data_IF_307517490734
#
_entry.id   IF_307517490734
#
_cell.length_a   1.000
_cell.length_b   1.000
_cell.length_c   1.000
_cell.angle_alpha   90.00
_cell.angle_beta   90.00
_cell.angle_gamma   90.00
#
_symmetry.space_group_name_H-M   'P 1'
#
loop_
_entity.id
_entity.type
_entity.pdbx_description
1 polymer ?
#
# COMPACT_ATOMS: atom_id res chain seq x y z
N UNK A 1 2.80 38.08 77.48
CA UNK A 1 1.79 38.62 76.69
C UNK A 1 3.17 39.71 76.75
N UNK A 2 3.28 40.80 75.63
CA UNK A 2 4.26 42.09 74.82
C UNK A 2 5.61 41.61 75.06
N UNK A 3 6.01 42.16 74.44
CA UNK A 3 5.99 42.74 73.01
C UNK A 3 7.79 43.03 72.65
N UNK A 4 8.12 42.97 71.47
CA UNK A 4 9.73 43.02 70.57
C UNK A 4 9.81 44.06 70.95
N UNK A 5 11.60 44.01 70.55
CA UNK A 5 12.25 45.70 70.02
C UNK A 5 13.84 44.24 69.79
N UNK A 6 14.42 44.21 68.92
CA UNK A 6 14.49 45.11 67.36
C UNK A 6 16.05 45.44 67.12
N UNK A 7 16.18 45.11 66.68
CA UNK A 7 17.45 45.16 66.08
C UNK A 7 17.82 45.18 64.35
N UNK A 8 17.88 46.31 64.02
CA UNK A 8 17.79 46.74 62.19
C UNK A 8 19.10 46.06 62.08
N UNK A 9 19.51 44.90 60.91
CA UNK A 9 21.11 45.08 60.01
C UNK A 9 20.67 45.53 58.92
N UNK A 10 21.67 46.96 58.35
CA UNK A 10 21.92 47.35 57.09
C UNK A 10 22.15 46.55 56.20
N UNK A 11 21.86 45.89 55.04
CA UNK A 11 22.52 45.29 53.99
C UNK A 11 22.24 46.23 52.92
N UNK A 12 23.37 46.81 52.48
CA UNK A 12 23.63 47.28 51.02
C UNK A 12 23.67 46.56 49.50
N UNK A 13 22.30 47.03 49.54
CA UNK A 13 22.18 45.83 47.69
C UNK A 13 22.79 46.73 46.62
N UNK A 14 23.93 46.23 45.99
CA UNK A 14 24.19 46.80 44.94
C UNK A 14 23.01 46.12 43.76
N UNK A 15 22.79 47.32 42.88
CA UNK A 15 21.89 47.20 41.90
C UNK A 15 22.76 46.50 40.73
N UNK A 16 22.60 45.24 40.35
CA UNK A 16 23.18 44.93 38.96
C UNK A 16 22.06 44.91 37.93
N UNK A 17 22.14 46.18 37.10
CA UNK A 17 21.41 46.21 35.95
C UNK A 17 21.63 44.99 34.97
N UNK A 18 21.46 44.10 34.90
CA UNK A 18 20.87 42.98 33.91
C UNK A 18 20.19 43.83 32.54
N UNK A 19 20.93 44.22 31.88
CA UNK A 19 20.34 44.51 30.42
C UNK A 19 19.50 42.68 29.78
N UNK A 20 18.16 43.32 29.59
CA UNK A 20 17.47 41.86 28.54
C UNK A 20 18.31 41.37 27.55
N UNK A 21 18.82 39.77 27.40
CA UNK A 21 19.33 39.60 26.01
C UNK A 21 17.73 39.66 24.83
N UNK A 22 18.19 39.77 24.18
CA UNK A 22 17.26 39.10 23.53
C UNK A 22 17.20 37.44 23.19
N UNK A 23 15.86 37.29 23.05
CA UNK A 23 15.32 35.85 22.96
C UNK A 23 15.54 35.74 21.67
N UNK A 24 16.46 34.99 21.16
CA UNK A 24 16.20 34.51 19.96
C UNK A 24 15.53 32.99 20.34
N UNK A 25 14.51 33.01 19.48
CA UNK A 25 13.20 31.77 19.27
C UNK A 25 13.97 31.47 18.32
N UNK A 26 14.95 30.25 18.17
CA UNK A 26 15.43 29.14 17.20
C UNK A 26 14.58 28.54 16.72
N UNK A 27 13.15 29.05 15.76
CA UNK A 27 12.48 28.57 15.19
C UNK A 27 13.33 27.11 14.36
N UNK A 28 13.47 25.78 14.82
CA UNK A 28 13.89 24.76 14.14
C UNK A 28 13.36 25.18 12.55
N UNK A 29 13.99 25.23 11.60
CA UNK A 29 13.70 24.87 10.34
C UNK A 29 13.17 23.28 10.24
N UNK A 30 11.84 23.26 10.11
CA UNK A 30 10.65 22.15 9.70
C UNK A 30 11.24 21.93 8.84
N UNK A 31 12.24 20.97 7.98
CA UNK A 31 13.02 20.32 6.80
C UNK A 31 11.29 19.72 6.30
N UNK A 32 11.40 20.28 4.84
CA UNK A 32 10.12 19.42 4.38
C UNK A 32 10.11 18.17 4.33
N UNK A 33 8.84 18.07 5.21
CA UNK A 33 8.48 16.79 4.82
C UNK A 33 8.39 16.29 3.30
N UNK A 34 8.94 14.68 3.31
CA UNK A 34 8.80 14.84 1.29
C UNK A 34 7.21 14.23 1.89
N UNK A 35 6.25 14.70 1.05
CA UNK A 35 5.43 14.15 0.42
C UNK A 35 5.35 13.02 0.01
N UNK A 36 4.83 12.01 0.72
CA UNK A 36 5.35 10.12 -0.03
C UNK A 36 4.51 10.40 -1.04
N UNK A 37 3.94 10.79 -2.17
CA UNK A 37 3.39 10.69 -3.10
C UNK A 37 3.99 9.39 -3.80
N UNK A 38 3.94 8.12 -3.67
CA UNK A 38 4.48 6.90 -4.37
C UNK A 38 3.42 6.50 -5.39
N UNK A 39 3.71 7.39 -6.34
CA UNK A 39 2.74 7.30 -7.91
C UNK A 39 3.95 7.73 -8.35
N UNK A 40 5.05 6.51 -9.00
CA UNK A 40 6.06 7.05 -9.97
C UNK A 40 4.90 7.11 -11.50
N UNK A 41 5.04 8.33 -12.02
CA UNK A 41 4.10 8.15 -12.89
C UNK A 41 4.50 7.64 -14.05
N UNK A 42 3.79 6.36 -14.36
CA UNK A 42 4.24 5.34 -15.34
C UNK A 42 3.55 5.44 -16.19
N UNK A 43 3.70 5.58 -17.74
CA UNK A 43 3.37 5.39 -18.76
C UNK A 43 2.07 4.39 -19.09
N UNK A 44 1.13 4.99 -19.10
CA UNK A 44 0.06 4.04 -19.33
C UNK A 44 0.27 3.34 -21.24
N UNK A 45 -0.13 1.85 -20.93
CA UNK A 45 -0.55 1.05 -21.79
C UNK A 45 -0.91 1.38 -23.07
N UNK A 46 -0.36 1.08 -24.55
CA UNK A 46 -1.49 1.78 -25.38
C UNK A 46 -2.68 0.78 -25.83
N UNK A 47 -2.86 -0.87 -24.83
CA UNK A 47 -3.98 -1.44 -25.16
C UNK A 47 -5.14 -0.79 -24.06
N UNK A 48 -4.35 0.09 -22.58
CA UNK A 48 -5.34 0.82 -21.74
C UNK A 48 -5.92 1.91 -22.48
N UNK A 49 -5.13 2.56 -23.41
CA UNK A 49 -5.60 3.94 -24.12
C UNK A 49 -6.27 3.57 -24.97
N UNK A 50 -6.25 2.16 -25.43
CA UNK A 50 -7.15 1.60 -26.43
C UNK A 50 -8.97 1.36 -25.72
N UNK A 51 -8.44 0.73 -24.76
CA UNK A 51 -9.09 0.35 -23.64
C UNK A 51 -10.55 1.70 -23.24
N UNK A 52 -9.84 2.46 -22.34
CA UNK A 52 -10.66 3.57 -21.61
C UNK A 52 -11.43 3.76 -22.81
N UNK A 53 -11.06 3.82 -24.15
CA UNK A 53 -11.75 5.19 -25.43
C UNK A 53 -12.52 4.02 -25.82
N UNK A 54 -12.91 3.04 -25.57
CA UNK A 54 -14.26 1.97 -25.82
C UNK A 54 -15.44 2.58 -25.36
N UNK A 55 -16.77 2.20 -25.57
CA UNK A 55 -18.04 2.05 -24.80
C UNK A 55 -17.85 3.22 -23.93
N UNK A 56 -18.63 2.59 -23.00
CA UNK A 56 -18.80 3.11 -21.43
C UNK A 56 -17.65 3.13 -20.59
N UNK A 57 -16.51 2.86 -20.59
CA UNK A 57 -15.02 2.50 -19.82
C UNK A 57 -14.54 3.67 -18.87
N UNK A 58 -14.96 5.02 -20.06
CA UNK A 58 -14.26 6.15 -19.19
C UNK A 58 -15.17 6.55 -17.97
N UNK A 59 -16.55 6.10 -18.32
CA UNK A 59 -17.08 6.52 -16.95
C UNK A 59 -17.40 5.54 -16.03
N UNK A 60 -17.50 4.45 -16.22
CA UNK A 60 -16.85 2.86 -15.09
C UNK A 60 -15.64 3.73 -14.65
N UNK A 61 -14.76 3.65 -14.95
CA UNK A 61 -13.57 4.02 -14.05
C UNK A 61 -13.66 5.52 -13.51
N UNK A 62 -13.82 6.29 -14.22
CA UNK A 62 -14.05 7.60 -13.37
C UNK A 62 -15.07 7.13 -12.01
N UNK A 63 -16.62 6.43 -11.81
CA UNK A 63 -17.08 6.32 -11.04
C UNK A 63 -16.51 5.12 -10.06
N UNK A 64 -15.76 4.17 -10.36
CA UNK A 64 -15.36 3.58 -9.35
C UNK A 64 -13.63 4.46 -8.62
N UNK A 65 -13.16 4.91 -9.42
CA UNK A 65 -11.84 6.08 -8.83
C UNK A 65 -12.61 7.15 -7.83
N UNK A 66 -13.78 7.73 -8.38
CA UNK A 66 -14.38 8.36 -7.30
C UNK A 66 -15.08 7.88 -5.94
N UNK A 67 -15.32 6.68 -6.24
CA UNK A 67 -15.63 5.94 -4.92
C UNK A 67 -14.22 5.42 -3.98
N UNK A 68 -13.48 4.92 -4.88
CA UNK A 68 -11.91 4.97 -4.07
C UNK A 68 -11.30 6.55 -3.16
N UNK A 69 -11.64 7.00 -3.83
CA UNK A 69 -11.37 8.83 -3.42
C UNK A 69 -12.11 8.74 -2.05
N UNK A 70 -13.27 8.60 -2.31
CA UNK A 70 -14.00 8.84 -1.14
C UNK A 70 -13.62 7.76 -0.08
N UNK A 71 -13.05 6.73 0.14
CA UNK A 71 -12.89 5.74 0.99
C UNK A 71 -10.68 6.22 1.63
N UNK A 72 -10.36 7.23 0.70
CA UNK A 72 -9.02 7.79 0.60
C UNK A 72 -8.26 6.74 0.35
N UNK A 73 -8.64 6.34 -0.84
CA UNK A 73 -7.42 4.86 -1.42
C UNK A 73 -7.37 5.40 -2.87
N UNK A 74 -7.52 6.86 -2.86
CA UNK A 74 -7.19 7.20 -4.39
C UNK A 74 -5.76 7.39 -4.79
N UNK A 75 -5.11 7.29 -5.99
CA UNK A 75 -3.52 7.63 -6.22
C UNK A 75 -2.95 6.51 -5.82
N UNK A 76 -3.06 5.38 -5.19
CA UNK A 76 -2.36 4.37 -5.04
C UNK A 76 -1.32 3.96 -6.10
N UNK A 77 -1.91 3.52 -6.77
CA UNK A 77 -1.97 2.48 -7.89
C UNK A 77 -1.65 3.15 -9.26
N UNK A 78 -1.29 3.49 -10.60
CA UNK A 78 -2.08 4.04 -11.60
C UNK A 78 -3.18 3.12 -12.09
N UNK A 79 -4.06 4.02 -13.02
CA UNK A 79 -5.20 3.34 -13.51
C UNK A 79 -5.23 1.84 -14.29
N UNK A 80 -4.14 2.06 -14.95
CA UNK A 80 -4.12 0.56 -15.70
C UNK A 80 -3.47 -0.67 -14.67
N UNK A 81 -2.89 -0.59 -13.70
CA UNK A 81 -2.43 -1.23 -12.81
C UNK A 81 -3.89 -1.64 -12.22
N UNK A 82 -4.32 -0.49 -11.26
CA UNK A 82 -5.57 -0.96 -10.73
C UNK A 82 -6.98 -1.80 -10.95
N UNK A 83 -7.02 -1.70 -13.07
CA UNK A 83 -7.70 -2.33 -13.48
C UNK A 83 -7.23 -3.72 -14.23
N UNK A 84 -6.09 -3.85 -14.08
CA UNK A 84 -5.92 -4.78 -14.77
C UNK A 84 -6.18 -6.48 -14.35
N UNK A 85 -6.83 -7.19 -15.28
CA UNK A 85 -7.82 -8.48 -15.03
C UNK A 85 -6.53 -9.58 -14.66
N UNK A 86 -6.25 -10.22 -15.74
CA UNK A 86 -5.18 -11.30 -15.38
C UNK A 86 -4.12 -11.41 -16.87
N UNK A 87 -3.19 -12.16 -16.57
CA UNK A 87 -2.41 -11.66 -17.58
C UNK A 87 -2.52 -12.91 -18.35
N UNK A 88 -3.35 -14.08 -18.74
CA UNK A 88 -4.25 -14.64 -19.79
C UNK A 88 -5.25 -14.17 -20.58
N UNK A 89 -5.64 -12.85 -20.37
CA UNK A 89 -6.60 -12.49 -21.18
C UNK A 89 -6.53 -12.48 -22.51
N UNK A 90 -5.48 -12.20 -22.61
CA UNK A 90 -5.17 -12.59 -24.67
C UNK A 90 -5.61 -14.24 -24.80
N UNK A 91 -4.99 -14.82 -24.02
CA UNK A 91 -5.04 -16.45 -24.21
C UNK A 91 -6.98 -16.70 -23.99
N UNK A 92 -7.85 -16.11 -23.17
CA UNK A 92 -8.61 -16.36 -23.04
C UNK A 92 -9.89 -15.94 -23.90
N UNK A 93 -9.16 -14.38 -24.73
CA UNK A 93 -10.02 -14.35 -26.05
C UNK A 93 -10.67 -12.67 -24.76
N UNK A 94 -10.40 -11.94 -24.01
CA UNK A 94 -11.11 -11.29 -23.35
C UNK A 94 -10.25 -9.79 -23.11
N UNK A 95 -11.07 -8.45 -22.90
CA UNK A 95 -9.99 -7.70 -22.43
C UNK A 95 -9.28 -7.74 -21.32
N UNK A 96 -8.00 -6.74 -21.41
CA UNK A 96 -6.99 -6.76 -20.82
C UNK A 96 -7.66 -5.79 -19.45
N UNK A 97 -8.64 -5.16 -19.33
CA UNK A 97 -8.97 -4.36 -18.17
C UNK A 97 -10.50 -4.62 -17.79
N UNK A 98 -10.37 -4.46 -16.46
CA UNK A 98 -12.05 -4.89 -15.96
C UNK A 98 -12.73 -3.37 -14.35
N UNK A 99 -13.74 -2.94 -14.82
CA UNK A 99 -13.89 -2.75 -13.62
C UNK A 99 -15.07 -3.47 -13.17
N UNK A 100 -14.81 -3.85 -11.37
CA UNK A 100 -15.12 -4.49 -10.81
C UNK A 100 -16.66 -4.27 -10.90
N UNK A 101 -17.79 -5.38 -10.90
CA UNK A 101 -19.08 -4.67 -10.57
C UNK A 101 -19.61 -3.81 -9.44
N UNK A 102 -20.67 -2.74 -9.36
CA UNK A 102 -20.44 -2.14 -7.99
C UNK A 102 -20.64 -2.39 -6.63
N UNK A 103 -21.61 -3.36 -6.74
CA UNK A 103 -22.13 -4.05 -5.31
C UNK A 103 -21.02 -5.20 -5.13
N UNK A 104 -19.75 -5.04 -5.57
CA UNK A 104 -18.55 -5.86 -5.08
C UNK A 104 -17.82 -4.81 -4.33
N UNK A 105 -17.73 -3.62 -4.53
CA UNK A 105 -16.65 -2.29 -4.50
C UNK A 105 -16.60 -2.18 -3.40
N UNK A 106 -16.82 -2.58 -2.24
CA UNK A 106 -16.78 -2.04 -0.81
C UNK A 106 -15.26 -3.11 -0.70
N UNK A 107 -15.58 -4.46 -1.14
CA UNK A 107 -14.86 -5.59 -0.60
C UNK A 107 -13.39 -5.50 -1.47
N UNK A 108 -13.03 -4.09 -1.90
CA UNK A 108 -11.50 -4.33 -2.15
C UNK A 108 -10.86 -3.42 -1.41
N UNK A 109 -11.53 -2.18 -0.68
CA UNK A 109 -11.22 -1.45 0.58
C UNK A 109 -10.54 -2.17 1.22
N UNK A 110 -10.52 -2.93 1.95
CA UNK A 110 -9.03 -3.69 3.20
C UNK A 110 -8.32 -4.06 2.15
N UNK A 111 -8.20 -5.05 1.37
CA UNK A 111 -6.84 -5.04 0.56
C UNK A 111 -6.35 -4.05 -0.08
N UNK A 112 -6.81 -2.58 -0.66
CA UNK A 112 -6.03 -1.59 -0.95
C UNK A 112 -5.47 -0.31 0.33
N UNK A 113 -6.51 -0.88 1.63
CA UNK A 113 -5.62 -0.63 2.94
C UNK A 113 -4.34 -1.36 3.59
N UNK A 114 -4.45 -2.77 3.38
CA UNK A 114 -3.41 -3.28 3.00
C UNK A 114 -2.15 -2.68 1.95
N UNK A 115 -2.19 -2.70 1.10
CA UNK A 115 -1.19 -2.11 0.15
C UNK A 115 -1.10 -0.63 0.41
N UNK A 116 -1.69 -0.09 1.09
CA UNK A 116 -1.95 1.57 1.40
C UNK A 116 -0.51 1.09 2.51
N UNK A 117 -0.73 0.12 3.73
CA UNK A 117 0.21 0.44 4.65
C UNK A 117 1.36 -0.38 4.36
N UNK A 118 1.49 -1.25 3.51
CA UNK A 118 2.62 -1.75 2.81
C UNK A 118 3.74 -0.48 2.56
N UNK A 119 2.97 0.31 1.47
CA UNK A 119 3.59 1.59 0.99
C UNK A 119 4.14 2.81 2.25
N UNK A 120 3.46 2.61 2.65
CA UNK A 120 3.78 4.11 4.24
C UNK A 120 4.33 3.34 4.90
N UNK A 121 4.53 2.33 5.27
CA UNK A 121 5.68 1.84 5.90
C UNK A 121 7.01 1.10 5.52
N UNK A 122 7.14 1.68 3.89
CA UNK A 122 8.04 1.22 3.26
C UNK A 122 8.68 -0.08 3.45
N UNK A 123 7.80 -0.81 3.03
CA UNK A 123 7.94 -2.35 2.95
C UNK A 123 8.09 -3.10 1.36
N UNK A 124 7.65 -2.15 0.58
CA UNK A 124 7.06 -1.80 -1.07
C UNK A 124 7.30 -0.37 -1.17
N UNK A 125 8.39 -0.29 -2.29
CA UNK A 125 8.51 0.85 -3.28
C UNK A 125 9.01 0.96 -4.38
N UNK A 126 8.97 -0.49 -4.72
CA UNK A 126 9.23 -0.97 -6.31
C UNK A 126 8.73 -2.16 -6.38
N UNK A 127 7.44 -1.79 -7.08
CA UNK A 127 6.29 -2.85 -7.79
C UNK A 127 5.19 -2.30 -8.71
N UNK A 128 4.45 -3.39 -9.22
CA UNK A 128 3.57 -3.21 -10.22
C UNK A 128 2.45 -3.97 -9.87
N UNK A 129 1.52 -3.13 -9.77
CA UNK A 129 -0.08 -4.26 -9.54
C UNK A 129 -0.12 -4.99 -10.88
N UNK A 130 -0.60 -6.23 -11.41
CA UNK A 130 -0.48 -7.16 -12.32
C UNK A 130 -2.18 -7.40 -12.24
N UNK A 131 -2.72 -7.88 -11.64
CA UNK A 131 -4.00 -8.39 -11.31
C UNK A 131 -5.12 -7.77 -10.33
N UNK A 132 -6.02 -7.14 -10.31
CA UNK A 132 -6.77 -7.27 -9.51
C UNK A 132 -8.43 -7.91 -9.79
N UNK A 133 -9.50 -7.31 -10.49
CA UNK A 133 -10.61 -8.17 -9.99
C UNK A 133 -10.44 -8.34 -11.60
N UNK A 134 -11.14 -9.94 -11.57
CA UNK A 134 -11.43 -10.88 -12.54
C UNK A 134 -12.74 -11.38 -12.82
N UNK A 135 -13.12 -11.16 -13.77
CA UNK A 135 -14.69 -11.84 -14.07
C UNK A 135 -14.38 -13.09 -13.90
N UNK A 136 -15.50 -14.05 -13.19
CA UNK A 136 -15.73 -15.36 -13.05
C UNK A 136 -15.00 -16.06 -14.51
N UNK A 137 -15.97 -15.52 -15.90
CA UNK A 137 -15.20 -16.36 -17.29
C UNK A 137 -13.60 -16.21 -16.94
N UNK A 138 -13.42 -14.69 -16.93
CA UNK A 138 -11.82 -14.83 -16.88
C UNK A 138 -10.94 -15.82 -16.00
N UNK A 139 -12.00 -15.66 -15.09
CA UNK A 139 -11.06 -16.76 -14.27
C UNK A 139 -10.62 -18.29 -13.92
N UNK A 140 -11.76 -18.65 -14.17
CA UNK A 140 -12.13 -19.96 -15.25
C UNK A 140 -11.24 -20.36 -15.66
N UNK A 141 -11.28 -19.26 -17.10
CA UNK A 141 -9.98 -19.83 -18.33
C UNK A 141 -8.84 -19.94 -17.39
N UNK A 142 -8.28 -18.75 -17.16
CA UNK A 142 -7.25 -18.91 -16.71
C UNK A 142 -7.01 -20.22 -15.44
N UNK A 143 -7.45 -21.09 -15.27
CA UNK A 143 -7.23 -22.19 -14.04
C UNK A 143 -7.46 -21.46 -12.63
N UNK A 144 -7.73 -20.24 -12.49
CA UNK A 144 -8.30 -19.40 -10.95
C UNK A 144 -9.27 -20.73 -10.47
N UNK A 145 -9.49 -20.76 -9.22
CA UNK A 145 -10.53 -21.50 -8.29
C UNK A 145 -11.92 -20.52 -8.67
N UNK A 146 -12.81 -21.09 -8.37
CA UNK A 146 -14.22 -20.53 -8.44
C UNK A 146 -14.27 -19.70 -7.44
N UNK A 147 -13.56 -19.82 -5.75
CA UNK A 147 -13.89 -18.96 -4.92
C UNK A 147 -12.35 -18.13 -4.79
N UNK A 148 -11.77 -17.96 -5.72
CA UNK A 148 -10.75 -16.60 -5.89
C UNK A 148 -10.83 -15.57 -5.27
N UNK A 149 -10.25 -14.76 -4.86
CA UNK A 149 -10.81 -13.90 -4.12
C UNK A 149 -10.92 -12.36 -5.22
N UNK A 150 -10.14 -12.79 -6.31
CA UNK A 150 -10.13 -11.54 -7.85
C UNK A 150 -11.48 -11.37 -7.87
N UNK A 151 -12.48 -12.82 -7.80
CA UNK A 151 -13.40 -12.60 -8.46
C UNK A 151 -14.69 -11.65 -7.70
N UNK A 152 -14.21 -11.85 -6.22
CA UNK A 152 -14.90 -11.21 -5.32
C UNK A 152 -14.32 -9.35 -5.48
N UNK A 153 -13.29 -8.69 -5.89
CA UNK A 153 -13.01 -7.76 -6.02
C UNK A 153 -12.27 -7.50 -5.01
N UNK A 154 -11.48 -8.78 -3.77
CA UNK A 154 -11.03 -9.01 -2.66
C UNK A 154 -9.41 -9.08 -2.35
N UNK A 155 -9.02 -9.17 -3.75
CA UNK A 155 -7.62 -9.16 -3.93
C UNK A 155 -6.84 -8.38 -4.82
N UNK A 156 -5.70 -8.73 -4.63
CA UNK A 156 -4.73 -8.37 -5.75
C UNK A 156 -3.36 -8.71 -5.91
N UNK A 157 -2.83 -9.25 -7.06
CA UNK A 157 -1.16 -9.44 -7.64
C UNK A 157 -0.61 -8.33 -7.62
N UNK A 158 1.00 -8.43 -7.59
CA UNK A 158 1.56 -7.48 -7.45
C UNK A 158 3.12 -8.37 -8.15
N UNK A 159 4.02 -7.20 -8.91
CA UNK A 159 5.23 -7.78 -8.94
C UNK A 159 6.35 -6.70 -8.43
N UNK A 160 7.34 -7.22 -7.87
CA UNK A 160 8.31 -6.54 -7.09
C UNK A 160 9.42 -6.23 -7.90
N UNK A 161 9.55 -4.86 -8.47
CA UNK A 161 10.84 -4.92 -9.58
C UNK A 161 10.77 -4.88 -11.14
N UNK A 162 11.24 -5.42 -11.79
CA UNK A 162 10.92 -5.32 -13.17
C UNK A 162 10.92 -6.54 -13.50
N UNK A 163 9.80 -7.04 -15.04
CA UNK A 163 9.46 -7.94 -15.33
C UNK A 163 10.73 -9.14 -15.77
N UNK A 164 11.80 -8.34 -16.22
CA UNK A 164 13.11 -9.36 -16.28
C UNK A 164 14.04 -8.25 -15.36
N UNK A 165 14.11 -9.31 -14.20
CA UNK A 165 15.16 -8.90 -12.87
C UNK A 165 16.42 -9.24 -13.38
N UNK A 166 17.74 -8.16 -13.32
CA UNK A 166 19.01 -8.30 -13.36
C UNK A 166 19.09 -9.01 -11.74
N UNK A 167 20.32 -9.48 -11.61
CA UNK A 167 20.93 -10.18 -10.38
C UNK A 167 20.64 -8.84 -9.33
N UNK A 168 20.93 -8.06 -9.01
CA UNK A 168 20.83 -6.94 -8.29
C UNK A 168 19.40 -6.80 -8.00
N UNK A 169 18.33 -6.69 -9.12
CA UNK A 169 17.11 -6.84 -8.67
C UNK A 169 16.73 -8.01 -8.22
N UNK A 170 17.21 -9.09 -8.20
CA UNK A 170 16.82 -10.62 -7.67
C UNK A 170 17.10 -10.36 -5.95
N UNK A 171 18.14 -10.02 -5.59
CA UNK A 171 18.55 -9.70 -4.11
C UNK A 171 17.52 -8.91 -3.73
N UNK A 172 17.16 -7.72 -4.16
CA UNK A 172 16.27 -6.54 -3.37
C UNK A 172 14.53 -7.47 -3.43
N UNK A 173 14.57 -8.08 -4.50
CA UNK A 173 13.14 -8.88 -4.22
C UNK A 173 12.87 -9.36 -3.31
N UNK A 174 14.18 -10.30 -3.09
CA UNK A 174 14.17 -11.14 -1.61
C UNK A 174 13.99 -10.78 -0.41
N UNK A 175 14.91 -9.21 -0.18
CA UNK A 175 14.73 -8.08 0.82
C UNK A 175 13.05 -7.95 1.02
N UNK A 176 12.80 -7.38 -0.03
CA UNK A 176 11.16 -7.21 0.05
C UNK A 176 10.18 -7.79 0.32
N UNK A 177 10.45 -9.42 0.19
CA UNK A 177 9.71 -10.55 0.74
C UNK A 177 9.72 -10.65 1.65
N UNK A 178 11.50 -10.66 2.37
CA UNK A 178 11.84 -10.98 4.04
C UNK A 178 11.04 -9.71 4.78
N UNK A 179 10.69 -8.67 4.13
CA UNK A 179 9.88 -7.37 4.83
C UNK A 179 8.91 -7.36 4.72
N UNK A 180 7.87 -8.21 4.11
CA UNK A 180 6.71 -8.70 3.72
C UNK A 180 6.36 -9.90 5.23
N UNK A 181 7.10 -10.69 4.81
CA UNK A 181 6.75 -11.44 5.78
C UNK A 181 6.47 -10.95 7.12
N UNK A 182 7.82 -10.21 7.87
CA UNK A 182 7.78 -9.60 8.81
C UNK A 182 6.70 -8.53 9.24
N UNK A 183 6.09 -8.26 7.98
CA UNK A 183 4.93 -6.88 8.05
C UNK A 183 3.82 -8.13 8.01
N UNK A 184 3.95 -9.27 7.44
CA UNK A 184 2.29 -10.01 7.57
C UNK A 184 2.44 -10.69 9.37
N UNK A 185 3.72 -11.21 9.97
CA UNK A 185 3.67 -11.80 11.28
C UNK A 185 3.30 -10.97 12.47
N UNK A 186 3.74 -9.41 12.24
CA UNK A 186 3.12 -8.58 12.81
C UNK A 186 2.16 -7.60 12.82
N UNK A 187 1.79 -7.48 11.53
CA UNK A 187 0.19 -6.81 11.40
C UNK A 187 -0.64 -7.57 10.25
N UNK A 188 -0.71 -8.67 10.06
CA UNK A 188 -1.30 -9.60 9.38
C UNK A 188 -2.46 -9.83 9.82
N UNK A 189 -2.96 -9.99 11.44
CA UNK A 189 -3.73 -10.89 11.87
C UNK A 189 -4.69 -9.61 12.33
N UNK A 190 -4.02 -8.32 12.44
CA UNK A 190 -4.85 -7.20 12.31
C UNK A 190 -5.71 -6.84 11.02
N UNK A 191 -4.92 -6.92 9.64
CA UNK A 191 -5.88 -6.74 8.57
C UNK A 191 -6.71 -8.15 8.53
N UNK A 192 -6.34 -9.04 8.68
CA UNK A 192 -6.97 -10.24 8.20
C UNK A 192 -6.53 -10.41 6.84
N UNK A 193 -5.07 -10.52 6.72
CA UNK A 193 -3.91 -10.35 5.39
C UNK A 193 -3.95 -11.98 5.16
N UNK A 194 -4.54 -12.07 4.06
CA UNK A 194 -3.68 -13.38 3.13
C UNK A 194 -2.60 -12.82 2.47
N UNK A 195 -1.30 -13.35 2.67
CA UNK A 195 -0.12 -13.39 1.89
C UNK A 195 0.30 -14.57 0.95
N UNK A 196 0.26 -14.73 -0.24
CA UNK A 196 0.77 -15.41 -1.23
C UNK A 196 1.64 -15.27 -2.24
N UNK A 197 2.39 -16.52 -2.48
CA UNK A 197 3.61 -16.13 -3.58
C UNK A 197 3.35 -17.57 -5.07
N UNK A 198 3.13 -17.28 -6.02
CA UNK A 198 3.07 -18.02 -7.00
C UNK A 198 3.87 -18.68 -6.93
N UNK A 199 4.03 -19.46 -8.23
CA UNK A 199 5.37 -19.98 -8.90
C UNK A 199 5.84 -19.12 -9.52
N UNK A 200 5.20 -18.47 -10.21
CA UNK A 200 5.64 -17.12 -11.03
C UNK A 200 6.41 -16.23 -10.16
N UNK A 201 6.53 -16.34 -9.15
CA UNK A 201 7.25 -15.35 -8.21
C UNK A 201 6.10 -14.14 -7.76
N UNK A 202 5.14 -13.92 -8.75
CA UNK A 202 4.00 -13.25 -8.36
C UNK A 202 3.72 -13.16 -7.06
N UNK A 203 3.48 -11.99 -6.03
CA UNK A 203 2.83 -11.70 -4.34
C UNK A 203 1.46 -11.66 -4.65
N UNK A 204 0.63 -12.25 -4.07
CA UNK A 204 -0.68 -12.24 -3.56
C UNK A 204 -1.28 -11.41 -2.82
N UNK A 205 -1.43 -10.74 -2.47
CA UNK A 205 -2.33 -9.99 -1.42
C UNK A 205 -3.96 -10.14 -0.77
N UNK A 206 -4.73 -10.19 0.00
CA UNK A 206 -5.75 -10.22 -0.08
C UNK A 206 -6.32 -9.35 1.67
N UNK A 207 -7.78 -9.51 2.10
CA UNK A 207 -8.35 -9.12 3.52
C UNK A 207 -8.92 -9.93 4.07
N UNK A 208 -9.20 -11.71 3.26
CA UNK A 208 -9.78 -12.19 3.47
C UNK A 208 -10.07 -13.43 4.46
N UNK A 209 -8.69 -13.80 5.38
CA UNK A 209 -7.91 -14.37 6.27
C UNK A 209 -6.18 -14.59 6.51
N UNK A 210 -6.11 -14.27 7.85
CA UNK A 210 -4.89 -14.71 8.13
C UNK A 210 -4.06 -15.68 7.73
N UNK A 211 -3.37 -15.72 6.77
CA UNK A 211 -2.56 -16.93 6.34
C UNK A 211 -1.91 -16.78 5.05
N UNK A 212 -0.95 -17.02 5.13
CA UNK A 212 0.34 -16.95 4.49
C UNK A 212 0.25 -18.84 2.95
N UNK A 213 0.82 -18.40 2.07
CA UNK A 213 0.72 -19.46 1.02
C UNK A 213 2.03 -19.47 0.21
N UNK A 214 2.06 -20.61 -0.06
CA UNK A 214 4.08 -20.69 -1.37
C UNK A 214 3.05 -21.23 -3.02
N UNK A 215 4.40 -21.34 -3.82
CA UNK A 215 3.96 -22.20 -4.73
C UNK A 215 3.01 -23.10 -5.12
N UNK A 216 2.90 -23.90 -4.00
CA UNK A 216 1.87 -24.82 -3.85
C UNK A 216 0.54 -24.90 -2.89
N UNK A 217 0.59 -23.78 -3.01
CA UNK A 217 -0.99 -23.17 -2.26
C UNK A 217 -0.46 -23.23 -0.51
N UNK A 218 0.22 -23.84 -0.01
CA UNK A 218 0.72 -24.58 1.14
C UNK A 218 1.45 -23.25 2.06
N UNK A 219 1.54 -23.47 3.49
CA UNK A 219 2.05 -22.43 4.21
C UNK A 219 3.33 -22.99 4.27
N UNK A 220 3.77 -24.18 4.16
CA UNK A 220 5.48 -25.28 3.94
C UNK A 220 6.17 -24.62 2.74
N UNK A 221 5.35 -23.84 1.70
CA UNK A 221 6.05 -23.18 0.63
C UNK A 221 6.21 -22.39 0.70
N UNK A 222 5.11 -21.23 1.77
CA UNK A 222 5.54 -20.16 1.99
C UNK A 222 6.69 -19.25 1.82
N UNK A 223 7.06 -17.65 1.95
CA UNK A 223 8.10 -17.31 2.15
C UNK A 223 8.20 -16.60 3.49
N UNK A 224 7.26 -16.94 4.33
CA UNK A 224 7.11 -16.58 5.41
C UNK A 224 7.03 -17.77 6.11
N UNK A 225 7.52 -19.09 5.73
CA UNK A 225 7.41 -20.34 6.56
C UNK A 225 8.39 -20.70 7.56
N UNK A 226 8.59 -20.53 9.10
CA UNK A 226 9.42 -20.26 10.19
C UNK A 226 9.52 -19.44 11.10
N UNK A 227 8.36 -18.04 10.83
CA UNK A 227 7.96 -16.84 11.08
C UNK A 227 7.23 -17.18 12.52
#
# INVERSE_FOLDING_TARGET
MKRYLGLLVLSLVACSTQTPQPTITHRSPSLPQPSKTVVKIKQQPEDYIVWIATADHRQSVQAYKQFLKQKGLADLVPDHELLSSARDWQKCGVEPYAVPPREIWSNIVPTLSILKALVEDGVINDFEVTSVYRALSLNRCAGGADASRHVFNAALDFRIGPEQPSDLDQFNIQQTKTKLCQFWATKGQAFNMGLGVYASGQIHIDSQGFRAWGPDHHYRTSICQGL
#
